data_IF_978985008457
#
_entry.id   IF_978985008457
#
_cell.length_a   1.000
_cell.length_b   1.000
_cell.length_c   1.000
_cell.angle_alpha   90.00
_cell.angle_beta   90.00
_cell.angle_gamma   90.00
#
_symmetry.space_group_name_H-M   'P 1'
#
loop_
_entity.id
_entity.type
_entity.pdbx_description
1 polymer ?
#
# COMPACT_ATOMS: atom_id res chain seq x y z
N UNK A 1 0.48 3.27 20.12
CA UNK A 1 -0.74 1.49 20.42
C UNK A 1 -1.64 1.70 20.13
N UNK A 2 -2.42 1.04 19.17
CA UNK A 2 -4.18 0.96 19.53
C UNK A 2 -4.53 -0.62 19.49
N UNK A 3 -5.08 -0.64 20.11
CA UNK A 3 -5.87 -1.83 20.69
C UNK A 3 -7.48 -2.15 19.94
N UNK A 4 -7.81 -3.24 19.40
CA UNK A 4 -8.95 -3.62 19.52
C UNK A 4 -9.34 -5.36 19.61
N UNK A 5 -10.26 -5.94 19.27
CA UNK A 5 -10.67 -7.04 19.35
C UNK A 5 -9.77 -8.19 18.64
N UNK A 6 -8.74 -8.59 19.26
CA UNK A 6 -7.64 -9.87 18.65
C UNK A 6 -6.42 -9.21 18.18
N UNK A 7 -6.44 -7.75 18.13
CA UNK A 7 -5.16 -7.08 17.79
C UNK A 7 -4.55 -5.63 18.40
N UNK A 8 -2.99 -5.58 18.18
CA UNK A 8 -2.93 -4.67 18.94
C UNK A 8 -1.76 -3.98 17.75
N UNK A 9 -2.22 -2.73 17.11
CA UNK A 9 -1.32 -1.90 16.29
C UNK A 9 -0.58 -0.87 16.76
N UNK A 10 0.71 -1.52 16.37
CA UNK A 10 1.59 -0.13 16.57
C UNK A 10 1.46 1.12 15.43
N UNK A 11 1.77 2.67 15.79
CA UNK A 11 0.99 3.33 14.79
C UNK A 11 2.41 4.24 14.89
N UNK A 12 3.00 4.16 13.70
CA UNK A 12 3.71 5.79 13.62
C UNK A 12 2.93 7.01 12.81
N UNK A 13 3.81 8.15 14.07
CA UNK A 13 2.79 9.48 13.72
C UNK A 13 4.06 10.27 13.11
N UNK A 14 4.08 10.97 11.88
CA UNK A 14 4.39 11.97 11.44
C UNK A 14 3.75 13.55 11.20
N UNK A 15 4.84 14.46 10.91
CA UNK A 15 3.63 16.12 10.99
C UNK A 15 2.90 16.30 11.67
N UNK A 16 2.42 17.55 11.44
CA UNK A 16 1.52 18.57 12.47
C UNK A 16 0.63 17.30 12.39
N UNK A 17 0.11 17.24 13.81
CA UNK A 17 -1.29 16.91 14.60
C UNK A 17 -2.12 17.30 14.06
N UNK A 18 -2.52 18.48 13.43
CA UNK A 18 -3.64 18.90 13.21
C UNK A 18 -3.77 19.27 11.74
N UNK A 19 -2.66 18.76 10.95
CA UNK A 19 -2.81 19.14 9.57
C UNK A 19 -4.06 17.31 9.06
N UNK A 20 -3.84 17.89 7.57
CA UNK A 20 -5.03 17.04 6.60
C UNK A 20 -4.27 15.87 6.64
N UNK A 21 -5.34 14.53 6.88
CA UNK A 21 -4.60 13.13 7.68
C UNK A 21 -4.11 12.18 6.15
N UNK A 22 -3.42 11.53 6.42
CA UNK A 22 -2.72 10.28 5.35
C UNK A 22 -2.80 9.40 5.85
N UNK A 23 -3.49 8.03 5.53
CA UNK A 23 -2.94 7.05 6.22
C UNK A 23 -2.51 6.06 4.77
N UNK A 24 -1.29 5.75 5.64
CA UNK A 24 -0.63 4.54 4.93
C UNK A 24 -0.22 3.70 4.61
N UNK A 25 -0.20 2.81 3.70
CA UNK A 25 -0.30 1.33 4.03
C UNK A 25 0.87 0.45 2.61
N UNK A 26 1.61 -0.08 3.92
CA UNK A 26 2.76 -0.96 3.03
C UNK A 26 2.22 -1.93 1.82
N UNK A 27 3.16 -2.53 1.44
CA UNK A 27 3.09 -3.21 0.40
C UNK A 27 3.31 -5.10 1.04
N UNK A 28 3.19 -6.44 0.47
CA UNK A 28 2.82 -7.43 0.82
C UNK A 28 4.17 -7.52 1.65
N UNK A 29 3.94 -8.08 2.81
CA UNK A 29 4.99 -8.71 3.91
C UNK A 29 5.95 -7.40 4.26
N UNK A 30 5.62 -6.00 3.72
CA UNK A 30 6.54 -5.36 4.14
C UNK A 30 5.94 -4.06 5.76
N UNK A 31 6.57 -3.52 6.14
CA UNK A 31 6.59 -2.83 6.86
C UNK A 31 6.12 -0.99 6.66
N UNK A 32 5.74 -0.26 8.15
CA UNK A 32 5.74 1.06 7.61
C UNK A 32 6.92 2.04 7.22
N UNK A 33 8.09 1.27 7.30
CA UNK A 33 9.63 2.00 7.04
C UNK A 33 9.38 2.89 5.95
N UNK A 34 9.18 1.29 4.78
CA UNK A 34 8.86 2.12 3.68
C UNK A 34 8.53 3.03 2.66
N UNK A 35 7.49 3.94 3.64
CA UNK A 35 7.10 5.02 3.17
C UNK A 35 7.87 6.55 4.22
N UNK A 36 9.24 6.36 4.71
CA UNK A 36 9.98 6.88 5.22
C UNK A 36 10.47 7.85 4.72
N UNK A 37 10.91 8.11 3.42
CA UNK A 37 11.18 8.88 2.03
C UNK A 37 10.09 9.89 1.05
N UNK A 38 9.24 9.12 1.81
CA UNK A 38 8.08 9.69 1.24
C UNK A 38 7.15 11.14 2.35
N UNK A 39 7.44 10.05 3.58
CA UNK A 39 6.70 11.18 4.72
C UNK A 39 7.52 12.32 4.93
N UNK A 40 8.36 12.46 4.51
CA UNK A 40 9.48 13.68 4.82
C UNK A 40 8.90 14.98 3.84
N UNK A 41 8.34 14.40 2.69
CA UNK A 41 8.12 15.43 1.95
C UNK A 41 6.36 15.97 2.04
N UNK A 42 6.00 15.04 2.78
CA UNK A 42 4.16 15.21 2.96
C UNK A 42 3.78 15.80 4.03
N UNK A 43 5.58 15.32 4.95
CA UNK A 43 5.14 16.60 6.53
C UNK A 43 5.67 17.75 6.19
N UNK A 44 6.26 18.07 4.98
CA UNK A 44 6.92 19.31 4.57
C UNK A 44 6.08 20.03 3.87
N UNK A 45 4.84 19.95 3.54
CA UNK A 45 3.68 19.95 2.85
C UNK A 45 2.47 19.97 3.84
N UNK A 46 2.92 19.96 5.18
CA UNK A 46 1.80 20.21 6.20
C UNK A 46 0.82 19.16 6.39
N UNK A 47 1.01 18.01 5.91
CA UNK A 47 0.24 17.09 6.09
C UNK A 47 0.46 15.66 7.52
N UNK A 48 -0.38 15.45 8.05
CA UNK A 48 -0.46 14.05 9.38
C UNK A 48 -0.58 13.03 8.60
N UNK A 49 1.02 12.53 8.71
CA UNK A 49 0.84 10.63 8.60
C UNK A 49 0.73 10.04 9.24
N UNK A 50 -0.29 9.16 9.18
CA UNK A 50 -0.39 8.00 10.15
C UNK A 50 0.06 6.83 9.84
N UNK A 51 0.55 5.44 10.03
CA UNK A 51 1.54 4.47 9.20
C UNK A 51 1.32 3.88 10.14
N UNK A 52 -0.24 2.61 10.08
CA UNK A 52 -0.09 1.32 10.92
C UNK A 52 0.76 0.37 10.52
N UNK A 53 1.68 -0.41 11.58
CA UNK A 53 2.42 -1.58 10.78
C UNK A 53 1.39 -2.55 10.95
N UNK A 54 1.66 -3.61 9.69
CA UNK A 54 0.97 -4.65 9.66
C UNK A 54 1.06 -5.28 10.88
N UNK A 55 -0.02 -6.33 11.50
CA UNK A 55 0.06 -7.36 12.60
C UNK A 55 1.05 -8.49 12.27
N UNK A 56 2.37 -8.44 13.16
CA UNK A 56 3.46 -9.26 13.15
C UNK A 56 4.74 -8.88 12.70
N UNK A 57 5.05 -7.21 12.64
CA UNK A 57 5.79 -6.08 12.49
C UNK A 57 5.83 -5.59 13.60
N UNK A 58 7.09 -5.22 13.95
CA UNK A 58 7.42 -4.24 14.70
C UNK A 58 6.81 -4.61 16.43
N UNK A 59 5.74 -4.15 17.17
CA UNK A 59 5.16 -4.09 18.13
C UNK A 59 4.03 -4.84 18.22
N UNK A 60 3.20 -4.52 16.73
CA UNK A 60 2.31 -4.85 16.19
C UNK A 60 1.89 -6.33 16.37
N UNK A 61 0.70 -6.71 16.90
CA UNK A 61 0.52 -8.12 17.51
C UNK A 61 -1.29 -8.47 17.17
N UNK A 62 -1.50 -9.78 17.03
CA UNK A 62 -2.91 -10.18 17.25
C UNK A 62 -2.75 -11.80 16.37
N UNK A 63 -3.96 -12.27 16.41
CA UNK A 63 -3.88 -13.37 15.35
C UNK A 63 -3.75 -13.09 14.04
N UNK A 64 -2.63 -13.99 13.82
CA UNK A 64 -2.08 -14.43 11.67
C UNK A 64 -2.69 -15.36 11.43
N UNK A 65 -3.82 -16.09 11.60
CA UNK A 65 -4.12 -17.22 11.06
C UNK A 65 -5.92 -16.61 10.85
N UNK A 66 -6.57 -17.49 9.94
CA UNK A 66 -8.17 -17.04 9.82
C UNK A 66 -8.78 -16.04 9.53
N UNK A 67 -7.65 -15.09 8.95
CA UNK A 67 -8.57 -13.29 8.63
C UNK A 67 -8.86 -13.39 7.23
N UNK A 68 -9.34 -12.23 6.77
CA UNK A 68 -9.67 -11.79 5.84
C UNK A 68 -9.13 -10.31 5.80
N UNK A 69 -9.23 -9.89 4.42
CA UNK A 69 -9.12 -8.49 4.16
C UNK A 69 -10.30 -7.47 5.17
N UNK A 70 -10.79 -7.69 5.43
CA UNK A 70 -12.22 -6.77 6.48
C UNK A 70 -11.35 -6.82 7.85
N UNK A 71 -10.23 -8.17 8.29
CA UNK A 71 -10.29 -8.27 9.30
C UNK A 71 -9.03 -7.07 9.16
N UNK A 72 -8.09 -6.90 8.41
CA UNK A 72 -6.98 -6.26 8.08
C UNK A 72 -7.27 -4.63 7.96
N UNK A 73 -8.67 -4.58 7.33
CA UNK A 73 -9.38 -3.03 7.35
C UNK A 73 -9.93 -2.46 8.69
N UNK A 74 -10.23 -3.72 9.05
CA UNK A 74 -10.54 -3.08 10.38
C UNK A 74 -9.93 -2.67 12.06
N UNK A 75 -8.22 -3.26 11.24
CA UNK A 75 -7.38 -2.79 12.26
C UNK A 75 -6.88 -1.40 11.70
N UNK A 76 -6.86 -0.83 10.17
CA UNK A 76 -6.25 0.10 10.15
C UNK A 76 -8.13 1.55 10.72
N UNK A 77 -9.21 0.50 10.34
CA UNK A 77 -10.17 1.49 10.90
C UNK A 77 -10.17 1.92 12.41
N UNK A 78 -10.00 0.86 13.04
CA UNK A 78 -9.51 1.32 14.65
C UNK A 78 -8.43 2.39 15.08
N UNK A 79 -7.67 2.00 13.48
CA UNK A 79 -6.14 3.23 14.20
C UNK A 79 -6.78 4.78 13.76
N UNK A 80 -7.82 4.78 12.74
CA UNK A 80 -8.38 6.18 12.37
C UNK A 80 -9.24 6.56 13.52
N UNK A 81 -10.33 6.05 13.79
CA UNK A 81 -11.07 6.07 15.34
C UNK A 81 -10.11 6.32 16.35
N UNK A 82 -9.01 6.04 17.27
CA UNK A 82 -8.35 6.55 18.15
C UNK A 82 -7.17 7.69 17.83
N UNK A 83 -7.07 8.08 16.70
CA UNK A 83 -6.07 8.71 16.47
C UNK A 83 -7.18 10.44 16.08
N UNK A 84 -8.77 10.12 16.01
CA UNK A 84 -9.78 11.06 15.56
C UNK A 84 -9.16 12.28 14.39
N UNK A 85 -8.80 11.73 13.19
CA UNK A 85 -8.22 13.04 11.96
C UNK A 85 -9.41 13.31 11.44
N UNK A 86 -10.20 13.09 11.80
CA UNK A 86 -11.61 13.38 10.72
C UNK A 86 -11.88 12.14 9.28
N UNK A 87 -11.65 12.47 7.80
CA UNK A 87 -11.70 11.72 6.94
C UNK A 87 -9.99 11.88 6.53
N UNK A 88 -10.20 10.81 5.92
CA UNK A 88 -8.66 10.69 5.58
C UNK A 88 -8.54 10.64 3.89
N UNK A 89 -7.25 10.75 3.47
CA UNK A 89 -7.26 10.04 2.45
C UNK A 89 -6.26 9.19 2.64
N UNK A 90 -6.93 7.82 2.32
CA UNK A 90 -6.06 6.36 2.64
C UNK A 90 -5.36 6.19 1.02
N UNK A 91 -4.22 5.68 1.80
CA UNK A 91 -2.88 5.75 0.53
C UNK A 91 -2.27 3.98 0.49
N UNK A 92 -2.69 3.05 0.11
CA UNK A 92 -2.10 2.38 -0.15
C UNK A 92 -1.01 1.38 -1.60
N UNK A 93 0.24 1.24 -1.05
CA UNK A 93 1.35 0.83 -1.76
C UNK A 93 0.90 -1.18 -2.26
N UNK A 94 0.72 -1.36 -3.54
CA UNK A 94 0.93 -2.88 -3.81
C UNK A 94 -0.24 -3.26 -2.87
N UNK A 95 -0.15 -4.71 -2.17
CA UNK A 95 -0.87 -5.28 -1.05
C UNK A 95 -1.94 -4.01 -0.36
N UNK A 96 -1.20 -3.05 0.09
CA UNK A 96 -1.95 -2.17 0.54
C UNK A 96 -3.12 -1.30 0.08
N UNK A 97 -3.18 -1.26 -1.07
CA UNK A 97 -3.87 -1.17 -1.97
C UNK A 97 -5.42 -1.93 -1.85
N UNK A 98 -5.29 -2.76 -1.63
CA UNK A 98 -6.37 -3.95 -1.69
C UNK A 98 -7.04 -3.60 0.04
N UNK A 99 -6.59 -3.90 0.99
CA UNK A 99 -7.06 -3.34 2.67
C UNK A 99 -7.57 -2.00 2.21
N UNK A 100 -6.62 -0.90 1.94
CA UNK A 100 -7.31 0.67 1.48
C UNK A 100 -8.70 0.34 0.72
N UNK A 101 -9.10 -0.40 -0.34
CA UNK A 101 -10.38 -0.81 -1.09
C UNK A 101 -11.44 -1.13 -0.29
N UNK A 102 -11.55 -2.18 0.39
CA UNK A 102 -11.88 -3.11 1.60
C UNK A 102 -12.48 -2.26 2.59
N UNK A 103 -11.48 -1.33 2.78
CA UNK A 103 -12.00 0.16 3.83
C UNK A 103 -12.58 0.71 3.23
N UNK A 104 -12.51 1.43 2.03
CA UNK A 104 -13.36 2.26 1.51
C UNK A 104 -15.16 1.72 1.30
N UNK A 105 -15.25 0.25 1.14
CA UNK A 105 -16.00 -0.73 1.06
C UNK A 105 -16.88 -0.90 2.23
N UNK A 106 -16.18 -0.68 3.62
CA UNK A 106 -16.97 -1.41 4.76
C UNK A 106 -16.86 -0.32 5.78
N UNK A 107 -15.87 1.11 5.25
CA UNK A 107 -16.32 2.32 6.60
C UNK A 107 -16.14 3.77 5.35
N UNK A 108 -16.99 3.69 4.42
CA UNK A 108 -16.95 4.94 3.92
C UNK A 108 -16.56 6.21 4.72
N UNK A 109 -17.55 6.03 5.59
CA UNK A 109 -17.64 7.48 6.11
C UNK A 109 -15.86 7.82 6.92
N UNK A 110 -15.32 7.10 7.11
CA UNK A 110 -14.03 7.41 7.20
C UNK A 110 -13.16 8.18 6.49
N UNK A 111 -13.55 7.78 4.93
CA UNK A 111 -12.44 8.25 4.25
C UNK A 111 -13.37 9.54 3.52
N UNK A 112 -12.36 10.31 2.70
CA UNK A 112 -12.45 11.29 1.96
C UNK A 112 -11.99 11.19 0.54
N UNK A 113 -10.53 10.58 0.43
CA UNK A 113 -10.74 9.56 -0.69
C UNK A 113 -9.26 8.62 -0.73
N UNK A 114 -8.89 7.66 -2.09
CA UNK A 114 -8.07 6.52 -1.52
C UNK A 114 -7.15 7.05 -2.95
N UNK A 115 -6.15 6.82 -2.51
CA UNK A 115 -4.13 6.47 -3.24
C UNK A 115 -3.97 5.28 -3.40
N UNK A 116 -4.00 4.96 -4.87
CA UNK A 116 -3.67 3.51 -4.79
C UNK A 116 -2.10 3.73 -5.51
N UNK A 117 -0.78 2.83 -5.07
CA UNK A 117 0.38 3.30 -5.87
C UNK A 117 1.15 1.74 -6.38
N UNK A 118 1.44 2.06 -7.11
CA UNK A 118 1.80 0.79 -8.14
C UNK A 118 1.12 -0.60 -8.18
N UNK A 119 -0.11 -0.51 -7.93
CA UNK A 119 -0.96 -1.25 -7.88
C UNK A 119 -1.72 -2.16 -8.55
N UNK A 120 -1.69 -3.34 -8.83
CA UNK A 120 -2.65 -4.62 -9.61
C UNK A 120 -4.23 -3.91 -9.26
N UNK A 121 -4.97 -3.90 -10.89
CA UNK A 121 -5.94 -3.62 -10.70
C UNK A 121 -7.07 -4.76 -11.08
N UNK A 122 -6.09 -6.07 -11.49
CA UNK A 122 -6.47 -7.31 -11.03
C UNK A 122 -5.66 -7.96 -10.70
N UNK A 123 -6.48 -9.50 -9.49
CA UNK A 123 -5.77 -10.46 -8.97
C UNK A 123 -4.80 -11.24 -9.64
N UNK A 124 -4.80 -11.17 -11.28
CA UNK A 124 -4.21 -12.11 -12.21
C UNK A 124 -2.59 -11.32 -12.19
N UNK A 125 -1.67 -12.38 -11.34
CA UNK A 125 -0.30 -11.64 -11.75
C UNK A 125 0.63 -12.66 -12.66
N UNK A 126 1.34 -12.69 -14.05
CA UNK A 126 2.16 -13.20 -14.50
C UNK A 126 2.50 -14.16 -14.06
N UNK A 127 2.79 -15.58 -14.13
CA UNK A 127 3.67 -16.55 -13.49
C UNK A 127 5.18 -16.56 -13.34
N UNK A 128 5.49 -15.59 -14.81
CA UNK A 128 7.34 -15.58 -14.68
C UNK A 128 7.24 -14.41 -13.37
N UNK A 129 6.89 -13.50 -13.53
CA UNK A 129 7.17 -12.31 -12.55
C UNK A 129 6.42 -13.18 -11.09
N UNK A 130 5.57 -13.60 -10.82
CA UNK A 130 5.72 -14.75 -9.34
C UNK A 130 6.87 -15.32 -8.98
N UNK A 131 7.50 -15.35 -10.10
CA UNK A 131 9.15 -15.86 -9.38
C UNK A 131 9.97 -14.71 -8.52
N UNK A 132 10.06 -13.86 -9.45
CA UNK A 132 10.95 -12.47 -8.67
C UNK A 132 10.09 -12.23 -7.49
N UNK A 133 8.70 -12.32 -7.21
CA UNK A 133 8.09 -11.79 -6.14
C UNK A 133 8.47 -13.25 -5.19
N UNK A 134 8.30 -14.15 -5.30
CA UNK A 134 8.68 -14.69 -4.72
C UNK A 134 10.28 -15.54 -4.05
N UNK A 135 11.23 -15.30 -4.95
CA UNK A 135 12.24 -15.16 -4.78
C UNK A 135 12.80 -14.11 -3.97
N UNK A 136 12.33 -12.79 -3.66
CA UNK A 136 12.65 -11.60 -2.90
C UNK A 136 12.15 -11.86 -1.54
N UNK A 137 11.02 -12.90 -0.62
CA UNK A 137 10.67 -13.43 0.34
C UNK A 137 11.22 -14.66 0.67
N UNK A 138 12.38 -15.30 -0.37
CA UNK A 138 13.03 -16.35 -0.08
C UNK A 138 14.42 -16.17 0.89
N UNK A 139 14.14 -16.50 1.88
CA UNK A 139 15.39 -15.93 3.14
C UNK A 139 16.63 -16.77 3.39
N UNK A 140 16.22 -17.64 2.30
CA UNK A 140 17.51 -18.78 2.48
C UNK A 140 18.18 -18.39 1.30
N UNK A 141 18.01 -17.58 0.23
CA UNK A 141 18.73 -16.98 -1.04
C UNK A 141 19.67 -16.56 -0.25
N UNK A 142 21.13 -16.06 -0.80
CA UNK A 142 21.75 -15.08 -0.84
C UNK A 142 21.57 -13.54 -0.67
N UNK A 143 22.04 -12.68 -0.04
CA UNK A 143 21.66 -11.19 -0.62
C UNK A 143 21.71 -10.87 -2.13
N UNK A 144 22.79 -11.43 -2.88
CA UNK A 144 23.62 -11.59 -4.02
C UNK A 144 21.91 -11.75 -4.86
N UNK A 145 21.23 -13.30 -4.94
CA UNK A 145 20.53 -13.83 -5.59
C UNK A 145 19.09 -12.67 -5.05
N UNK A 146 18.54 -12.44 -4.36
CA UNK A 146 17.73 -11.96 -3.80
C UNK A 146 17.43 -10.42 -4.09
N UNK A 147 18.62 -9.78 -4.88
CA UNK A 147 19.10 -8.48 -5.39
C UNK A 147 18.28 -8.74 -6.61
N UNK A 148 19.11 -10.22 -7.51
CA UNK A 148 18.61 -10.21 -8.80
C UNK A 148 16.83 -10.55 -9.00
N UNK A 149 16.33 -10.93 -7.84
CA UNK A 149 14.44 -10.91 -7.90
C UNK A 149 14.35 -9.52 -7.33
N UNK A 150 15.02 -8.83 -6.85
CA UNK A 150 14.58 -7.11 -6.83
C UNK A 150 14.53 -6.40 -7.73
N UNK A 151 15.51 -6.71 -8.92
CA UNK A 151 15.96 -6.07 -9.91
C UNK A 151 14.76 -6.21 -10.84
N UNK A 152 14.83 -7.53 -11.24
CA UNK A 152 13.78 -8.20 -12.12
C UNK A 152 12.57 -7.97 -11.97
N UNK A 153 11.87 -7.73 -10.65
CA UNK A 153 10.18 -7.73 -10.33
C UNK A 153 10.11 -6.15 -9.92
N UNK A 154 10.87 -5.65 -9.27
CA UNK A 154 10.45 -4.88 -8.36
C UNK A 154 10.58 -2.98 -9.03
N UNK A 155 12.26 -2.73 -9.49
CA UNK A 155 12.99 -1.45 -9.63
C UNK A 155 13.05 -1.29 -11.31
N UNK A 156 12.90 -0.37 -11.01
CA UNK A 156 13.18 -0.21 -12.67
C UNK A 156 14.63 0.24 -13.03
N UNK A 157 15.23 -0.35 -14.38
CA UNK A 157 16.49 0.09 -14.45
C UNK A 157 17.57 0.79 -14.44
N UNK A 158 18.52 0.75 -13.60
CA UNK A 158 19.67 1.73 -12.97
C UNK A 158 18.97 2.51 -11.89
N UNK A 159 18.22 2.17 -11.20
CA UNK A 159 17.58 2.03 -9.59
C UNK A 159 18.35 1.49 -8.64
N UNK A 160 18.55 1.66 -7.51
CA UNK A 160 19.33 0.76 -6.27
C UNK A 160 18.03 0.49 -5.73
N UNK A 161 18.31 -1.30 -6.13
CA UNK A 161 17.47 -2.38 -5.58
C UNK A 161 17.82 -2.73 -4.37
N UNK A 162 19.23 -2.69 -3.85
CA UNK A 162 19.93 -3.04 -2.42
C UNK A 162 18.91 -2.56 -1.52
N UNK A 163 18.44 -1.46 -1.37
CA UNK A 163 17.72 -0.22 -0.20
C UNK A 163 16.33 -1.49 -0.24
N UNK A 164 15.53 -2.31 -0.82
CA UNK A 164 15.06 -3.30 -0.64
C UNK A 164 15.51 -4.77 0.13
N UNK A 165 16.96 -4.75 0.26
CA UNK A 165 17.39 -6.08 0.61
C UNK A 165 16.39 -6.53 2.09
N UNK A 166 16.83 -5.44 3.24
CA UNK A 166 15.86 -5.20 3.97
C UNK A 166 14.28 -5.32 4.41
N UNK A 167 13.56 -5.38 5.33
CA UNK A 167 12.70 -5.23 5.53
C UNK A 167 11.47 -5.95 4.81
N UNK A 168 11.46 -7.06 5.01
CA UNK A 168 11.18 -8.48 4.47
C UNK A 168 10.46 -9.33 5.36
N UNK A 169 9.24 -9.46 5.95
CA UNK A 169 8.40 -10.31 6.73
C UNK A 169 7.50 -11.57 6.11
N UNK A 170 8.19 -12.65 5.66
CA UNK A 170 7.64 -13.44 4.99
C UNK A 170 6.22 -14.40 6.06
N UNK A 171 6.17 -14.38 7.10
CA UNK A 171 4.55 -14.40 8.30
C UNK A 171 4.01 -13.88 7.82
N UNK A 172 4.13 -12.42 7.64
CA UNK A 172 3.26 -11.83 7.45
C UNK A 172 2.80 -11.55 5.99
N UNK A 173 3.42 -11.91 4.74
CA UNK A 173 3.39 -11.55 3.61
C UNK A 173 2.30 -13.31 3.63
N UNK A 174 2.73 -14.49 4.01
CA UNK A 174 1.67 -15.54 4.29
C UNK A 174 0.15 -15.23 4.40
N UNK A 175 0.43 -14.39 5.84
CA UNK A 175 -0.81 -14.70 6.30
C UNK A 175 -1.79 -13.71 5.71
N UNK A 176 -1.13 -12.41 4.82
CA UNK A 176 -1.80 -11.50 3.69
C UNK A 176 -1.96 -12.15 2.74
N UNK A 177 -1.34 -13.27 2.12
CA UNK A 177 -2.17 -13.64 1.24
C UNK A 177 -2.81 -14.93 1.30
N UNK A 178 -3.21 -15.33 2.94
CA UNK A 178 -4.17 -16.44 3.10
C UNK A 178 -5.74 -15.43 3.43
N UNK A 179 -5.50 -14.09 4.35
CA UNK A 179 -6.37 -13.20 4.15
C UNK A 179 -6.97 -12.80 2.95
N UNK A 180 -6.58 -12.81 1.68
CA UNK A 180 -6.73 -12.48 0.47
C UNK A 180 -7.54 -13.32 -0.05
N UNK A 181 -7.15 -14.75 -0.27
CA UNK A 181 -7.40 -16.15 -0.93
C UNK A 181 -9.04 -16.63 0.17
N UNK A 182 -8.66 -15.83 1.67
CA UNK A 182 -10.12 -16.23 2.10
C UNK A 182 -11.30 -15.08 1.80
N UNK A 183 -11.15 -13.85 1.10
CA UNK A 183 -11.74 -12.66 0.87
C UNK A 183 -12.42 -12.79 -0.27
N UNK A 184 -13.48 -13.64 -0.23
CA UNK A 184 -14.08 -14.17 -1.84
C UNK A 184 -14.98 -13.39 -2.59
N UNK A 185 -16.03 -12.84 -1.11
CA UNK A 185 -16.65 -10.97 -1.77
C UNK A 185 -15.57 -10.31 -2.67
N UNK A 186 -16.43 -10.05 -3.36
CA UNK A 186 -15.53 -8.83 -4.84
C UNK A 186 -15.66 -7.32 -4.84
N UNK A 187 -16.94 -7.02 -4.06
CA UNK A 187 -17.97 -5.74 -4.46
C UNK A 187 -16.57 -4.46 -3.76
N UNK A 188 -15.64 -4.55 -3.14
CA UNK A 188 -14.72 -3.67 -2.63
C UNK A 188 -13.56 -3.37 -3.74
N UNK A 189 -13.69 -4.08 -4.62
CA UNK A 189 -12.83 -4.34 -6.03
C UNK A 189 -13.12 -2.98 -6.67
N UNK A 190 -14.60 -2.50 -6.90
CA UNK A 190 -14.83 -1.07 -7.75
C UNK A 190 -14.75 0.36 -6.69
N UNK A 191 -13.91 0.33 -5.79
CA UNK A 191 -13.93 1.67 -4.86
C UNK A 191 -13.96 3.10 -5.43
N UNK A 192 -14.24 3.36 -6.29
CA UNK A 192 -14.16 4.39 -7.14
C UNK A 192 -15.64 4.82 -7.89
N UNK A 193 -16.22 3.84 -7.38
CA UNK A 193 -17.96 4.14 -7.49
C UNK A 193 -18.27 5.07 -6.20
N UNK A 194 -17.53 4.59 -5.18
CA UNK A 194 -18.03 4.94 -3.73
C UNK A 194 -17.36 6.40 -3.59
N UNK A 195 -16.00 6.15 -3.80
CA UNK A 195 -14.58 7.77 -3.19
C UNK A 195 -14.07 8.17 -4.82
N UNK A 196 -13.45 9.59 -4.71
CA UNK A 196 -12.34 9.96 -5.26
C UNK A 196 -11.41 8.85 -5.46
N UNK A 197 -10.97 8.34 -6.54
CA UNK A 197 -9.71 7.40 -6.70
C UNK A 197 -8.38 8.16 -7.68
N UNK A 198 -7.20 7.87 -7.08
CA UNK A 198 -6.06 8.27 -8.01
C UNK A 198 -5.27 7.08 -7.56
N UNK A 199 -4.57 6.66 -9.15
CA UNK A 199 -3.52 5.09 -9.40
C UNK A 199 -2.52 6.06 -9.56
N UNK A 200 -1.70 5.96 -9.11
CA UNK A 200 -0.16 6.24 -9.43
C UNK A 200 0.60 5.23 -9.73
N UNK A 201 0.72 5.27 -10.93
CA UNK A 201 1.15 4.00 -11.54
C UNK A 201 2.91 4.22 -11.87
N UNK A 202 3.69 3.35 -12.08
CA UNK A 202 4.84 3.44 -12.03
C UNK A 202 5.33 2.83 -13.37
N UNK A 203 5.98 3.74 -14.41
CA UNK A 203 6.24 3.86 -15.79
C UNK A 203 6.45 2.02 -15.95
N UNK A 204 7.66 1.69 -15.71
CA UNK A 204 8.00 0.16 -15.48
C UNK A 204 8.17 -0.49 -14.77
N UNK A 205 6.63 -0.66 -13.98
CA UNK A 205 6.45 -1.83 -13.43
C UNK A 205 6.25 -2.54 -13.79
N UNK A 206 6.89 -4.06 -13.72
CA UNK A 206 6.57 -5.22 -14.37
C UNK A 206 5.56 -6.21 -13.49
N UNK A 207 5.36 -5.72 -12.24
CA UNK A 207 4.69 -6.67 -11.14
C UNK A 207 2.73 -6.09 -11.69
N UNK A 208 2.90 -4.63 -11.87
CA UNK A 208 1.56 -4.28 -12.12
C UNK A 208 2.11 -2.89 -13.37
N UNK A 209 1.83 -3.35 -14.35
CA UNK A 209 1.56 -2.37 -15.59
C UNK A 209 0.73 -1.56 -15.85
N UNK A 210 1.33 -0.40 -15.89
CA UNK A 210 0.24 0.92 -16.40
C UNK A 210 -0.74 0.30 -16.88
N UNK A 211 -2.07 0.63 -16.26
CA UNK A 211 -3.04 0.17 -17.15
C UNK A 211 -3.54 1.71 -18.09
N UNK A 212 -4.33 1.55 -18.80
CA UNK A 212 -4.99 2.59 -19.74
C UNK A 212 -6.25 2.95 -18.61
N UNK A 213 -6.50 4.47 -18.66
CA UNK A 213 -7.55 5.04 -18.03
C UNK A 213 -8.57 4.51 -18.26
N UNK A 214 -8.67 3.85 -19.15
CA UNK A 214 -10.20 3.67 -19.21
C UNK A 214 -10.36 1.60 -18.77
N UNK A 215 -9.63 1.13 -19.02
CA UNK A 215 -9.21 -0.10 -18.10
C UNK A 215 -9.03 0.28 -16.70
N UNK A 216 -8.66 1.32 -16.28
CA UNK A 216 -8.27 1.53 -14.35
C UNK A 216 -10.32 1.96 -14.26
N UNK A 217 -10.94 2.65 -15.21
CA UNK A 217 -12.10 3.09 -14.77
C UNK A 217 -13.45 1.95 -14.80
N UNK A 218 -13.22 1.21 -15.96
CA UNK A 218 -13.66 0.30 -16.11
C UNK A 218 -13.37 -1.22 -14.71
N UNK A 219 -12.41 -0.91 -14.40
CA UNK A 219 -12.29 -1.78 -13.20
C UNK A 219 -12.55 -1.44 -11.84
N UNK A 220 -12.03 0.11 -11.94
CA UNK A 220 -12.30 0.33 -10.39
C UNK A 220 -13.38 1.51 -10.16
N UNK A 221 -14.03 2.22 -11.16
CA UNK A 221 -15.25 3.08 -11.23
C UNK A 221 -14.66 4.63 -11.96
N UNK A 222 -16.02 5.31 -12.03
CA UNK A 222 -15.34 6.36 -13.06
C UNK A 222 -15.08 7.52 -12.69
N UNK A 223 -15.17 7.47 -10.82
CA UNK A 223 -14.05 8.08 -10.20
C UNK A 223 -12.75 8.15 -10.44
N UNK A 224 -12.24 7.23 -10.95
CA UNK A 224 -10.66 7.10 -10.49
C UNK A 224 -10.04 8.13 -12.02
N UNK A 225 -8.66 8.99 -11.36
CA UNK A 225 -8.02 8.99 -12.00
C UNK A 225 -6.25 8.60 -12.00
N UNK A 226 -5.64 8.97 -12.84
CA UNK A 226 -4.54 8.44 -13.13
C UNK A 226 -3.03 9.07 -13.04
N UNK A 227 -1.40 9.02 -12.60
CA UNK A 227 -0.45 9.66 -12.57
C UNK A 227 0.39 8.32 -12.94
N UNK A 228 1.19 8.55 -13.95
CA UNK A 228 2.61 8.00 -14.17
C UNK A 228 3.64 8.46 -13.37
N UNK A 229 4.55 7.65 -13.50
CA UNK A 229 5.46 8.42 -12.45
C UNK A 229 6.63 7.48 -13.70
N UNK A 230 7.62 8.46 -13.97
CA UNK A 230 8.41 7.87 -15.08
C UNK A 230 10.10 7.17 -14.20
N UNK A 231 10.45 6.31 -14.72
CA UNK A 231 11.81 6.18 -13.97
C UNK A 231 11.61 5.03 -12.36
N UNK A 232 10.58 4.83 -12.16
CA UNK A 232 9.93 3.89 -11.41
C UNK A 232 9.14 2.75 -11.97
N UNK A 233 9.80 1.33 -11.20
CA UNK A 233 9.24 0.28 -10.89
C UNK A 233 7.72 0.05 -9.91
N UNK A 234 7.76 -1.19 -9.65
CA UNK A 234 7.32 -1.95 -8.43
C UNK A 234 7.19 -1.12 -7.10
N UNK A 235 8.83 -0.83 -6.82
CA UNK A 235 9.49 0.08 -5.55
C UNK A 235 9.37 1.82 -5.99
N UNK A 236 8.23 1.88 -5.94
CA UNK A 236 7.83 3.34 -6.53
C UNK A 236 8.29 4.47 -4.95
N UNK A 237 8.16 3.72 -3.61
CA UNK A 237 8.16 4.74 -2.69
C UNK A 237 9.84 4.97 -2.87
N UNK A 238 10.44 4.08 -2.85
CA UNK A 238 12.21 4.16 -2.66
C UNK A 238 12.95 4.75 -3.61
N UNK A 239 12.29 4.94 -5.03
CA UNK A 239 12.53 4.99 -6.40
C UNK A 239 12.44 6.57 -6.61
N UNK A 240 10.75 7.08 -6.66
CA UNK A 240 10.72 8.40 -6.95
C UNK A 240 9.61 8.61 -5.58
N UNK A 241 10.20 9.01 -4.35
CA UNK A 241 9.46 9.54 -3.56
C UNK A 241 9.05 11.09 -3.98
N UNK A 242 9.52 11.98 -3.88
CA UNK A 242 9.35 13.50 -4.00
C UNK A 242 7.81 13.27 -5.13
N UNK A 243 8.04 12.83 -6.96
CA UNK A 243 7.41 12.37 -7.05
C UNK A 243 5.95 11.58 -6.72
N UNK A 244 5.77 10.56 -6.34
CA UNK A 244 5.05 10.24 -5.61
C UNK A 244 3.92 11.23 -4.44
N UNK A 245 5.41 11.81 -3.95
CA UNK A 245 4.08 12.77 -2.73
C UNK A 245 3.69 14.00 -3.54
N UNK A 246 4.08 14.72 -4.76
CA UNK A 246 3.88 15.65 -5.51
C UNK A 246 2.24 15.55 -5.99
N UNK A 247 1.98 14.10 -6.64
CA UNK A 247 0.87 13.70 -6.73
C UNK A 247 0.03 13.29 -5.69
N UNK A 248 0.02 12.81 -4.73
CA UNK A 248 0.15 12.41 -3.82
C UNK A 248 -0.92 14.37 -3.01
N UNK A 249 -0.01 15.16 -3.13
CA UNK A 249 -0.65 16.54 -2.49
C UNK A 249 -1.63 17.30 -3.03
N UNK A 250 -1.07 16.86 -4.80
CA UNK A 250 -2.37 17.21 -5.63
C UNK A 250 -2.91 16.99 -5.55
N UNK A 251 -4.02 15.80 -5.33
CA UNK A 251 -4.98 14.91 -5.39
C UNK A 251 -5.56 15.44 -3.80
N UNK A 252 -5.30 15.83 -3.16
CA UNK A 252 -5.55 16.13 -1.88
C UNK A 252 -5.88 17.26 -1.62
N UNK A 253 -5.55 18.37 -2.47
CA UNK A 253 -5.55 19.32 -2.87
C UNK A 253 -7.03 19.65 -3.50
N UNK A 254 -6.96 19.02 -4.97
CA UNK A 254 -8.44 18.84 -5.88
C UNK A 254 -9.86 18.19 -4.94
#
# INVERSE_FOLDING_TARGET
MVARTGAEIEVHLDGPPHGPAMVLLPSLGRGAEDYDGLVAFLTQAGFRCIRPEPRGIGRSRGEMTGLTLHDLAADVAAVIEAERPGRVLLVGHAFGNWVARVLVHDRPEQIRAIAILAAAITTDIDPRIRVSINGSFDMSLTDAQRLEHLRAGYFAPGNDASVWLPGWYPPVARMQREATAATTERSWLRAAERTRLLYVAAAEDTISPPPTLDALRAAMGPRAEMVVVPRAGHALLPEQPAATANALIRFSQS
#
